data_IF_569700927413
#
_entry.id   IF_569700927413
#
_cell.length_a   1.000
_cell.length_b   1.000
_cell.length_c   1.000
_cell.angle_alpha   90.00
_cell.angle_beta   90.00
_cell.angle_gamma   90.00
#
_symmetry.space_group_name_H-M   'P 1'
#
loop_
_entity.id
_entity.type
_entity.pdbx_description
1 polymer ?
#
# COMPACT_ATOMS: atom_id res chain seq x y z
N UNK A 1 -10.93 25.58 -9.10
CA UNK A 1 -10.18 25.14 -10.87
C UNK A 1 -10.11 23.81 -10.70
N UNK A 2 -10.56 23.07 -12.03
CA UNK A 2 -10.71 21.76 -12.40
C UNK A 2 -8.95 20.89 -12.37
N UNK A 3 -9.04 19.79 -10.92
CA UNK A 3 -7.54 19.45 -11.71
C UNK A 3 -7.69 18.67 -12.65
N UNK A 4 -6.97 19.30 -13.83
CA UNK A 4 -6.14 18.42 -14.50
C UNK A 4 -5.84 17.25 -14.56
N UNK A 5 -6.50 15.75 -14.73
CA UNK A 5 -6.14 14.47 -14.32
C UNK A 5 -5.11 14.38 -15.78
N UNK A 6 -4.00 14.25 -15.16
CA UNK A 6 -3.02 14.04 -16.41
C UNK A 6 -3.15 12.46 -16.30
N UNK A 7 -3.50 11.80 -17.32
CA UNK A 7 -3.51 10.33 -17.61
C UNK A 7 -2.50 10.30 -18.72
N UNK A 8 -1.20 9.43 -17.79
CA UNK A 8 -0.31 8.44 -18.82
C UNK A 8 -1.22 7.07 -19.64
N UNK A 9 -1.46 7.32 -20.82
CA UNK A 9 -1.58 6.32 -22.06
C UNK A 9 -0.27 5.47 -22.82
N UNK A 10 0.28 4.42 -23.11
CA UNK A 10 0.56 4.14 -23.58
C UNK A 10 0.54 2.04 -23.87
N UNK A 11 0.58 1.97 -25.32
CA UNK A 11 0.69 1.06 -25.73
C UNK A 11 1.50 0.06 -24.79
N UNK A 12 0.92 -1.45 -24.11
CA UNK A 12 1.98 -2.16 -23.82
C UNK A 12 1.32 -3.31 -23.42
N UNK A 13 1.98 -4.66 -23.81
CA UNK A 13 1.77 -5.81 -23.15
C UNK A 13 2.05 -6.37 -21.84
N UNK A 14 1.21 -7.62 -21.23
CA UNK A 14 1.52 -7.77 -19.81
C UNK A 14 2.48 -9.00 -20.38
N UNK A 15 3.13 -8.83 -19.51
CA UNK A 15 4.73 -9.97 -19.77
C UNK A 15 4.99 -10.74 -19.02
N UNK A 16 4.09 -10.15 -17.64
CA UNK A 16 4.60 -11.31 -16.20
C UNK A 16 3.62 -11.16 -14.98
N UNK A 17 3.59 -11.96 -14.10
CA UNK A 17 2.71 -11.53 -13.40
C UNK A 17 3.26 -12.84 -12.29
N UNK A 18 4.17 -11.73 -11.05
CA UNK A 18 4.17 -12.98 -9.99
C UNK A 18 4.11 -12.11 -9.09
N UNK A 19 3.57 -13.60 -7.93
CA UNK A 19 2.85 -13.42 -6.33
C UNK A 19 4.21 -12.87 -5.59
N UNK A 20 4.02 -11.77 -4.69
CA UNK A 20 4.74 -11.72 -3.52
C UNK A 20 4.45 -12.29 -2.42
N UNK A 21 5.11 -11.96 -1.52
CA UNK A 21 4.69 -12.49 0.08
C UNK A 21 3.53 -11.29 0.21
N UNK A 22 2.40 -11.75 1.43
CA UNK A 22 1.04 -11.18 1.81
C UNK A 22 0.26 -10.09 0.75
N UNK A 23 0.06 -11.47 -0.54
CA UNK A 23 -1.31 -11.19 -1.03
C UNK A 23 -0.75 -9.94 -2.11
N UNK A 24 0.37 -9.69 -2.84
CA UNK A 24 0.84 -8.44 -2.97
C UNK A 24 1.32 -8.92 -4.86
N UNK A 25 0.86 -8.32 -5.56
CA UNK A 25 1.49 -8.85 -7.33
C UNK A 25 2.10 -8.42 -7.74
N UNK A 26 3.24 -8.18 -8.58
CA UNK A 26 3.70 -7.61 -9.32
C UNK A 26 3.94 -7.70 -11.03
N UNK A 27 3.75 -6.88 -11.24
CA UNK A 27 2.68 -7.15 -12.91
C UNK A 27 3.72 -6.35 -13.27
N UNK A 28 4.27 -7.08 -14.58
CA UNK A 28 5.14 -6.67 -15.72
C UNK A 28 4.70 -6.03 -17.07
N UNK A 29 4.81 -5.02 -17.48
CA UNK A 29 4.42 -4.46 -18.34
C UNK A 29 5.45 -4.43 -19.38
N UNK A 30 5.62 -4.61 -20.65
CA UNK A 30 6.29 -3.92 -22.12
C UNK A 30 5.66 -3.25 -23.14
N UNK A 31 6.22 -2.06 -23.03
CA UNK A 31 5.75 -1.01 -24.57
C UNK A 31 6.49 -1.54 -25.61
N UNK A 32 5.63 -0.80 -26.43
CA UNK A 32 6.20 -1.20 -27.71
C UNK A 32 6.55 0.20 -27.99
N UNK A 33 7.94 -0.14 -28.82
CA UNK A 33 8.97 0.84 -29.20
C UNK A 33 9.06 2.34 -28.86
N UNK A 34 9.86 3.14 -28.84
CA UNK A 34 9.80 4.37 -28.52
C UNK A 34 8.74 5.35 -27.59
N UNK A 35 8.71 5.47 -26.74
CA UNK A 35 8.42 6.35 -25.29
C UNK A 35 8.87 7.60 -26.06
N UNK A 36 8.22 8.72 -26.32
CA UNK A 36 8.57 10.14 -26.49
C UNK A 36 9.12 10.72 -25.26
N UNK A 37 9.43 11.71 -25.40
CA UNK A 37 10.27 12.58 -23.97
C UNK A 37 9.31 13.16 -22.78
N UNK A 38 7.70 13.38 -23.60
CA UNK A 38 6.76 13.78 -23.15
C UNK A 38 6.27 12.78 -22.41
N UNK A 39 5.99 11.81 -23.08
CA UNK A 39 5.53 10.39 -21.65
C UNK A 39 6.80 9.90 -21.18
N UNK A 40 7.93 9.85 -21.37
CA UNK A 40 9.15 9.71 -20.04
C UNK A 40 8.81 10.67 -19.00
N UNK A 41 8.97 12.21 -19.34
CA UNK A 41 8.81 12.98 -18.51
C UNK A 41 7.41 12.67 -17.51
N UNK A 42 6.22 12.44 -17.99
CA UNK A 42 4.97 12.28 -17.30
C UNK A 42 4.92 10.68 -16.58
N UNK A 43 6.17 9.90 -16.74
CA UNK A 43 6.04 8.69 -15.99
C UNK A 43 7.17 9.00 -15.20
N UNK A 44 8.41 9.90 -15.34
CA UNK A 44 9.27 10.15 -14.04
C UNK A 44 8.22 10.69 -12.90
N UNK A 45 7.33 11.97 -13.28
CA UNK A 45 6.70 12.42 -12.94
C UNK A 45 5.29 11.86 -11.33
N UNK A 46 5.34 10.40 -12.27
CA UNK A 46 4.62 9.19 -11.27
C UNK A 46 5.27 8.21 -10.72
N UNK A 47 6.61 8.51 -11.19
CA UNK A 47 7.21 7.80 -10.19
C UNK A 47 6.92 7.59 -8.29
N UNK A 48 6.92 6.26 -7.63
CA UNK A 48 7.02 6.22 -6.55
C UNK A 48 5.47 7.14 -6.03
N UNK A 49 4.57 7.40 -7.07
CA UNK A 49 3.33 7.88 -6.49
C UNK A 49 2.09 6.85 -6.77
N UNK A 50 1.13 6.75 -5.47
CA UNK A 50 0.12 5.93 -5.95
C UNK A 50 -0.98 6.46 -6.48
N UNK A 51 -1.08 5.40 -7.51
CA UNK A 51 -2.78 6.12 -8.49
C UNK A 51 -3.05 4.57 -9.43
N UNK A 52 -3.88 4.89 -10.29
CA UNK A 52 -4.77 3.83 -10.52
C UNK A 52 -4.58 3.04 -11.75
N UNK A 53 -4.11 1.92 -12.09
CA UNK A 53 -4.12 1.03 -13.05
C UNK A 53 -4.85 0.48 -13.74
N UNK A 54 -5.31 1.32 -15.11
CA UNK A 54 -6.06 0.41 -15.61
C UNK A 54 -5.33 -0.58 -16.95
N UNK A 55 -5.93 -1.10 -17.59
CA UNK A 55 -5.60 -1.88 -18.31
C UNK A 55 -6.81 -2.27 -19.63
N UNK A 56 -6.63 -2.38 -20.53
CA UNK A 56 -7.87 -2.39 -21.42
C UNK A 56 -7.12 -2.64 -22.93
N UNK A 57 -7.62 -3.54 -23.75
CA UNK A 57 -7.01 -4.28 -25.29
C UNK A 57 -7.42 -2.59 -25.96
N UNK A 58 -8.87 -2.05 -25.81
CA UNK A 58 -8.64 -1.13 -26.57
C UNK A 58 -8.70 0.76 -25.88
N UNK A 59 -8.85 1.65 -26.50
CA UNK A 59 -8.59 2.84 -26.13
C UNK A 59 -8.80 3.14 -24.45
N UNK A 60 -8.94 3.87 -23.38
CA UNK A 60 -9.21 3.86 -22.52
C UNK A 60 -9.78 5.19 -22.89
N UNK A 61 -11.20 5.85 -22.65
CA UNK A 61 -12.30 6.97 -23.33
C UNK A 61 -12.39 7.43 -21.89
N UNK A 62 -12.27 8.66 -21.40
CA UNK A 62 -12.89 9.61 -20.42
C UNK A 62 -13.68 8.67 -19.63
N UNK A 63 -14.66 8.15 -20.05
CA UNK A 63 -16.05 7.63 -19.50
C UNK A 63 -15.66 6.18 -18.55
N UNK A 64 -14.50 5.43 -18.63
CA UNK A 64 -14.31 4.53 -18.28
C UNK A 64 -13.31 4.64 -16.97
N UNK A 65 -13.14 6.20 -16.71
CA UNK A 65 -12.32 6.38 -15.90
C UNK A 65 -12.71 7.09 -14.72
N UNK A 66 -14.56 7.34 -15.17
CA UNK A 66 -15.21 8.64 -14.51
C UNK A 66 -15.54 7.69 -13.51
N UNK A 67 -15.68 6.07 -13.05
CA UNK A 67 -16.28 5.95 -11.77
C UNK A 67 -15.09 5.27 -10.94
N UNK A 68 -14.00 5.74 -11.29
CA UNK A 68 -12.79 5.02 -10.27
C UNK A 68 -12.87 5.54 -8.74
N UNK A 69 -12.99 5.00 -7.54
CA UNK A 69 -12.52 5.33 -6.49
C UNK A 69 -11.84 6.42 -6.03
N UNK A 70 -11.74 7.31 -4.62
CA UNK A 70 -10.83 8.43 -4.92
C UNK A 70 -9.82 7.31 -4.06
N UNK A 71 -8.26 7.22 -4.74
CA UNK A 71 -7.36 7.17 -4.31
C UNK A 71 -7.18 7.74 -3.18
N UNK A 72 -6.89 7.97 -2.10
CA UNK A 72 -6.53 8.65 -1.36
C UNK A 72 -4.64 8.41 -1.23
N UNK A 73 -3.91 9.23 -1.98
CA UNK A 73 -2.47 9.72 -1.56
C UNK A 73 -2.34 9.64 -0.28
N UNK A 74 -1.39 8.41 0.46
CA UNK A 74 -1.26 8.84 1.77
C UNK A 74 -1.76 7.35 2.58
N UNK A 75 -2.75 7.18 2.55
CA UNK A 75 -2.68 5.99 3.39
C UNK A 75 -1.78 5.29 3.61
N UNK A 76 -0.87 4.80 3.38
CA UNK A 76 0.32 4.13 3.65
C UNK A 76 1.37 5.02 4.38
N UNK A 77 1.32 6.27 4.20
CA UNK A 77 2.05 7.18 5.00
C UNK A 77 1.50 7.70 5.60
N UNK A 78 0.10 8.05 6.44
CA UNK A 78 -0.28 8.51 7.25
C UNK A 78 -0.56 7.73 8.45
N UNK A 79 -0.16 6.64 8.40
CA UNK A 79 0.03 5.92 10.40
C UNK A 79 0.65 5.74 10.93
N UNK A 80 0.85 6.66 11.87
CA UNK A 80 1.58 6.25 12.87
C UNK A 80 2.26 5.48 13.66
N UNK A 81 3.81 4.68 13.90
CA UNK A 81 4.57 3.54 14.43
C UNK A 81 3.15 2.88 15.37
N UNK A 82 2.59 3.46 16.10
CA UNK A 82 1.32 2.71 17.18
C UNK A 82 0.42 2.26 16.33
N UNK A 83 -0.30 2.97 15.37
CA UNK A 83 -1.23 2.68 14.49
C UNK A 83 -1.00 1.51 13.55
N UNK A 84 0.45 1.15 13.33
CA UNK A 84 0.66 0.48 12.02
C UNK A 84 0.72 -0.82 12.77
N UNK A 85 1.14 -1.00 14.57
CA UNK A 85 1.41 -2.15 15.63
C UNK A 85 0.39 -2.36 16.03
N UNK A 86 -0.62 -1.08 15.95
CA UNK A 86 -1.76 -1.94 16.54
C UNK A 86 -3.04 -2.41 15.01
N UNK A 87 -2.67 -1.70 13.94
CA UNK A 87 -3.14 -2.75 12.59
C UNK A 87 -2.72 -4.12 12.68
N UNK A 88 -1.36 -4.65 12.68
CA UNK A 88 -0.87 -5.72 12.99
C UNK A 88 -1.14 -6.28 13.68
N UNK A 89 -1.43 -6.26 15.21
CA UNK A 89 -1.79 -6.80 16.48
C UNK A 89 -3.09 -7.44 16.14
N UNK A 90 -4.13 -6.34 15.57
CA UNK A 90 -5.27 -7.06 15.21
C UNK A 90 -5.32 -7.96 13.90
N UNK A 91 -4.44 -7.97 12.80
CA UNK A 91 -4.44 -9.09 12.07
C UNK A 91 -4.14 -10.32 12.98
N UNK A 92 -3.16 -10.23 13.77
CA UNK A 92 -2.34 -11.27 14.35
C UNK A 92 -3.50 -12.00 15.94
N UNK A 93 -4.60 -11.04 15.88
CA UNK A 93 -5.33 -11.59 17.10
C UNK A 93 -6.41 -12.28 16.01
N UNK A 94 -6.82 -11.88 15.21
CA UNK A 94 -7.90 -12.76 14.26
C UNK A 94 -7.30 -13.82 13.90
N UNK A 95 -6.16 -13.87 13.20
CA UNK A 95 -5.45 -15.40 12.53
C UNK A 95 -4.91 -16.55 13.85
N UNK A 96 -5.36 -15.94 15.37
CA UNK A 96 -4.98 -17.00 16.22
C UNK A 96 -6.57 -17.06 17.00
N UNK A 97 -7.68 -17.05 15.82
CA UNK A 97 -8.68 -17.35 16.30
C UNK A 97 -9.53 -16.61 17.55
N UNK A 98 -9.18 -14.98 17.53
CA UNK A 98 -10.07 -14.11 18.20
C UNK A 98 -9.55 -15.22 20.12
N UNK A 99 -8.41 -15.24 20.88
CA UNK A 99 -8.36 -16.09 21.97
C UNK A 99 -9.22 -14.80 23.23
N UNK A 100 -9.42 -13.60 22.76
CA UNK A 100 -9.51 -12.85 23.85
C UNK A 100 -11.36 -12.07 23.43
N UNK A 101 -11.90 -12.00 24.37
CA UNK A 101 -13.23 -11.36 24.05
C UNK A 101 -12.85 -10.78 22.99
N UNK A 102 -12.43 -9.54 23.49
CA UNK A 102 -12.37 -8.52 22.59
C UNK A 102 -10.53 -8.14 21.97
N UNK A 103 -10.71 -7.29 20.88
CA UNK A 103 -9.49 -7.18 20.16
C UNK A 103 -8.85 -6.16 21.68
N UNK A 104 -9.20 -5.63 22.08
CA UNK A 104 -8.89 -4.15 23.12
C UNK A 104 -8.17 -5.06 24.17
N UNK A 105 -8.67 -6.59 24.84
CA UNK A 105 -7.87 -6.79 26.05
C UNK A 105 -6.93 -7.29 25.28
N UNK A 106 -7.17 -7.79 24.31
CA UNK A 106 -5.79 -8.73 23.89
C UNK A 106 -4.58 -7.67 23.00
N UNK A 107 -4.77 -6.25 22.70
CA UNK A 107 -3.87 -5.42 22.66
C UNK A 107 -3.39 -4.98 23.85
N UNK A 108 -4.38 -5.07 25.06
CA UNK A 108 -3.99 -4.47 26.45
C UNK A 108 -2.92 -5.20 26.71
N UNK A 109 -2.93 -6.90 26.60
CA UNK A 109 -2.09 -7.80 27.21
C UNK A 109 -0.86 -7.96 26.24
N UNK A 110 -1.07 -7.27 24.82
CA UNK A 110 0.22 -6.94 23.96
C UNK A 110 1.02 -6.20 24.54
N UNK A 111 0.75 -4.93 24.81
CA UNK A 111 1.43 -3.74 25.44
C UNK A 111 1.93 -3.62 27.38
N UNK A 112 1.23 -4.34 27.85
CA UNK A 112 1.40 -4.87 29.29
C UNK A 112 3.02 -5.55 29.03
N UNK A 113 3.00 -6.95 28.14
CA UNK A 113 4.21 -7.85 28.18
C UNK A 113 5.09 -6.84 27.80
N UNK A 114 4.47 -6.03 26.39
CA UNK A 114 6.36 -5.41 25.93
C UNK A 114 6.26 -4.25 27.10
N UNK A 115 5.77 -3.68 27.49
CA UNK A 115 5.88 -2.42 28.89
C UNK A 115 7.31 -3.79 29.90
N UNK A 116 6.76 -4.81 30.12
CA UNK A 116 7.85 -5.60 31.06
C UNK A 116 8.75 -5.79 30.56
N UNK A 117 8.95 -6.01 29.32
CA UNK A 117 10.62 -6.51 28.65
C UNK A 117 10.89 -5.01 28.29
N UNK A 118 10.47 -4.01 28.13
CA UNK A 118 11.38 -2.03 28.34
C UNK A 118 11.92 -1.83 29.69
N UNK A 119 10.95 -2.69 30.55
CA UNK A 119 11.64 -2.34 32.28
C UNK A 119 12.62 -3.11 32.69
N UNK A 120 12.39 -4.75 32.05
CA UNK A 120 13.57 -5.42 32.23
C UNK A 120 15.36 -5.20 31.90
N UNK A 121 14.88 -4.64 30.38
CA UNK A 121 15.84 -3.93 29.29
C UNK A 121 16.50 -2.33 30.02
N UNK A 122 16.16 -1.73 30.77
CA UNK A 122 16.30 -0.85 31.76
C UNK A 122 16.60 -1.07 32.95
N UNK A 123 16.74 -1.82 33.85
CA UNK A 123 17.30 -2.65 34.62
C UNK A 123 18.44 -2.72 34.46
N UNK A 124 18.47 -3.67 33.34
CA UNK A 124 19.82 -4.17 32.65
C UNK A 124 21.01 -3.58 32.26
N UNK A 125 20.31 -1.91 32.15
CA UNK A 125 21.21 -0.96 32.09
C UNK A 125 21.81 -0.31 32.86
N UNK A 126 21.34 -0.19 34.04
CA UNK A 126 21.60 0.56 35.52
C UNK A 126 22.32 -0.46 36.06
N UNK A 127 22.61 -1.63 35.79
CA UNK A 127 23.61 -2.36 36.67
C UNK A 127 25.01 -2.88 36.23
#
# INVERSE_FOLDING_TARGET
MANEKKVFQVPACMTGCNALSNAVLKLVFRTQESMNSESMKLLFELYEKTGWLSFNVESIEAENIANLPVIKAGEYESKTPGQRLRSTLYVLWTKKGKPEKTFEEYYMKCMARFQDQVIQQIEECEG
#
